data_IF_903423698613
#
_entry.id   IF_903423698613
#
_cell.length_a   1.000
_cell.length_b   1.000
_cell.length_c   1.000
_cell.angle_alpha   90.00
_cell.angle_beta   90.00
_cell.angle_gamma   90.00
#
_symmetry.space_group_name_H-M   'P 1'
#
loop_
_entity.id
_entity.type
_entity.pdbx_description
1 polymer ?
#
# COMPACT_ATOMS: atom_id res chain seq x y z
N UNK A 1 -0.38 21.05 20.04
CA UNK A 1 -0.11 20.51 18.80
C UNK A 1 -1.14 20.48 17.47
N UNK A 2 -1.55 21.12 16.78
CA UNK A 2 -2.27 21.49 15.42
C UNK A 2 -1.56 20.08 14.62
N UNK A 3 -2.03 19.04 14.46
CA UNK A 3 -2.08 18.68 13.11
C UNK A 3 -2.94 17.90 11.73
N UNK A 4 -2.09 18.97 10.91
CA UNK A 4 -2.93 19.38 9.66
C UNK A 4 -2.78 18.19 8.65
N UNK A 5 -3.33 17.03 8.38
CA UNK A 5 -3.10 16.50 7.20
C UNK A 5 -3.83 16.58 5.91
N UNK A 6 -2.77 16.02 5.07
CA UNK A 6 -3.27 16.37 3.76
C UNK A 6 -2.92 14.97 2.56
N UNK A 7 -4.07 15.03 1.65
CA UNK A 7 -3.55 13.60 0.70
C UNK A 7 -3.18 14.23 -0.70
N UNK A 8 -2.10 13.76 -1.55
CA UNK A 8 -1.74 14.42 -2.55
C UNK A 8 -1.36 13.44 -3.28
N UNK A 9 -0.83 13.57 -4.71
CA UNK A 9 -0.14 12.59 -5.38
C UNK A 9 1.45 13.08 -5.33
N UNK A 10 2.35 11.62 -5.65
CA UNK A 10 3.77 12.11 -4.90
C UNK A 10 4.21 12.96 -5.71
N UNK A 11 3.76 13.25 -6.57
CA UNK A 11 4.36 14.99 -7.61
C UNK A 11 4.09 16.33 -6.41
N UNK A 12 3.09 16.07 -6.50
CA UNK A 12 2.18 17.18 -5.71
C UNK A 12 2.84 17.44 -4.24
N UNK A 13 3.36 16.26 -3.49
CA UNK A 13 3.83 15.72 -2.33
C UNK A 13 5.40 16.35 -1.95
N UNK A 14 5.92 16.02 -3.13
CA UNK A 14 7.23 16.41 -3.56
C UNK A 14 6.91 17.96 -3.47
N UNK A 15 6.90 18.33 -4.26
CA UNK A 15 6.35 20.03 -4.53
C UNK A 15 6.29 20.50 -3.37
N UNK A 16 5.18 20.43 -2.93
CA UNK A 16 4.60 21.07 -1.35
C UNK A 16 5.76 20.86 -0.22
N UNK A 17 6.66 19.34 -0.01
CA UNK A 17 7.67 19.61 0.81
C UNK A 17 8.75 20.47 0.27
N UNK A 18 9.05 20.38 -0.89
CA UNK A 18 9.85 21.61 -1.86
C UNK A 18 9.84 22.89 -1.21
N UNK A 19 8.87 22.98 -1.66
CA UNK A 19 8.00 24.58 -1.31
C UNK A 19 7.73 24.89 0.11
N UNK A 20 8.47 24.23 1.13
CA UNK A 20 8.03 23.97 2.70
C UNK A 20 6.84 24.55 2.97
N UNK A 21 5.48 23.94 1.97
CA UNK A 21 3.84 23.82 2.39
C UNK A 21 3.87 23.26 3.23
N UNK A 22 4.01 21.41 3.25
CA UNK A 22 4.15 21.16 4.48
C UNK A 22 5.49 20.51 5.10
N UNK A 23 5.41 19.58 6.48
CA UNK A 23 6.52 19.67 7.24
C UNK A 23 6.96 18.29 6.87
N UNK A 24 6.31 17.36 6.71
CA UNK A 24 6.22 16.21 7.19
C UNK A 24 5.57 15.22 5.66
N UNK A 25 6.41 14.43 4.71
CA UNK A 25 5.77 13.97 3.79
C UNK A 25 5.64 11.97 4.04
N UNK A 26 4.27 11.33 4.19
CA UNK A 26 4.61 10.34 4.36
C UNK A 26 3.88 9.43 3.41
N UNK A 27 5.02 8.17 2.74
CA UNK A 27 4.33 7.32 1.07
C UNK A 27 4.17 6.03 1.76
N UNK A 28 3.73 5.22 0.75
CA UNK A 28 3.81 4.32 0.84
C UNK A 28 4.01 4.30 -0.46
N UNK A 29 4.80 3.85 -1.39
CA UNK A 29 5.73 3.48 -2.47
C UNK A 29 6.78 2.78 -3.08
N UNK A 30 7.10 2.68 -4.39
CA UNK A 30 8.45 2.01 -4.50
C UNK A 30 9.78 2.95 -4.23
N UNK A 31 10.80 2.39 -3.86
CA UNK A 31 12.24 3.15 -3.09
C UNK A 31 11.90 4.26 -3.75
N UNK A 32 11.65 5.68 -2.75
CA UNK A 32 12.01 7.23 -3.52
C UNK A 32 13.36 7.64 -2.95
N UNK A 33 14.37 8.00 -3.47
CA UNK A 33 15.57 8.66 -2.95
C UNK A 33 15.70 10.28 -3.93
N UNK A 34 15.27 11.37 -3.03
CA UNK A 34 15.96 12.41 -3.31
C UNK A 34 16.90 13.31 -2.88
N UNK A 35 17.75 14.04 -3.33
CA UNK A 35 18.83 14.29 -2.87
C UNK A 35 18.60 15.97 -1.85
N UNK A 36 17.24 16.19 -2.30
CA UNK A 36 16.63 17.40 -1.60
C UNK A 36 16.06 17.59 -0.07
N UNK A 37 15.70 15.76 0.35
CA UNK A 37 15.11 15.68 1.25
C UNK A 37 15.80 14.38 2.15
N UNK A 38 15.90 14.35 3.13
CA UNK A 38 15.91 13.36 4.46
C UNK A 38 15.25 12.55 4.56
N UNK A 39 15.00 11.25 4.17
CA UNK A 39 14.61 9.94 4.92
C UNK A 39 14.79 9.90 6.47
N UNK A 40 13.41 10.13 7.13
CA UNK A 40 13.65 10.16 8.53
C UNK A 40 13.36 8.35 8.88
N UNK A 41 12.34 8.14 7.85
CA UNK A 41 11.56 6.48 8.13
C UNK A 41 11.85 5.57 6.58
N UNK A 42 12.28 4.70 6.77
CA UNK A 42 12.49 3.46 5.60
C UNK A 42 12.41 2.27 6.09
N UNK A 43 10.81 1.30 5.60
CA UNK A 43 10.86 0.81 6.03
C UNK A 43 9.84 -0.51 4.56
N UNK A 44 10.29 -1.58 4.67
CA UNK A 44 9.22 -2.27 4.32
C UNK A 44 8.18 -2.50 4.37
N UNK A 45 6.99 -2.50 3.10
CA UNK A 45 5.78 -2.82 3.28
C UNK A 45 5.51 -3.96 2.25
N UNK A 46 5.78 -5.09 3.28
CA UNK A 46 4.68 -6.14 1.63
C UNK A 46 2.85 -5.68 1.39
N UNK A 47 2.77 -6.13 0.40
CA UNK A 47 1.23 -5.72 -0.36
C UNK A 47 0.92 -7.86 -0.65
N UNK A 48 -0.20 -7.80 -0.17
CA UNK A 48 -0.81 -9.53 -0.35
C UNK A 48 -1.68 -9.66 -0.77
N UNK A 49 -1.84 -10.04 -1.73
CA UNK A 49 -3.27 -10.73 -2.04
C UNK A 49 -4.16 -11.69 -0.64
N UNK A 50 -5.04 -11.14 -0.87
CA UNK A 50 -6.08 -11.88 0.06
C UNK A 50 -7.54 -11.68 -0.55
N UNK A 51 -7.70 -13.11 0.38
CA UNK A 51 -8.94 -13.91 -0.13
C UNK A 51 -9.81 -13.86 1.25
N UNK A 52 -11.06 -13.90 1.21
CA UNK A 52 -11.80 -14.67 2.50
C UNK A 52 -11.67 -15.95 2.97
N UNK A 53 -12.04 -16.09 4.42
CA UNK A 53 -11.06 -17.14 4.68
C UNK A 53 -12.30 -18.51 4.14
N UNK A 54 -11.51 -19.50 4.17
CA UNK A 54 -11.89 -20.41 3.56
C UNK A 54 -12.07 -20.28 1.20
N UNK A 55 -11.50 -19.87 0.93
CA UNK A 55 -11.43 -19.22 -0.19
C UNK A 55 -10.10 -20.95 -0.92
N UNK A 56 -10.71 -21.16 -2.08
CA UNK A 56 -10.45 -22.64 -2.48
C UNK A 56 -8.95 -22.00 -3.06
N UNK A 57 -8.55 -20.73 -3.22
CA UNK A 57 -7.15 -20.37 -3.76
C UNK A 57 -5.87 -20.58 -2.57
N UNK A 58 -7.02 -20.71 -1.55
CA UNK A 58 -5.78 -20.58 -0.07
C UNK A 58 -5.15 -21.54 0.59
N UNK A 59 -6.24 -22.48 -0.15
CA UNK A 59 -5.58 -24.32 0.19
C UNK A 59 -4.57 -24.63 -1.10
N UNK A 60 -4.29 -23.60 -1.93
CA UNK A 60 -3.01 -23.76 -2.98
C UNK A 60 -1.81 -23.84 -2.97
N UNK A 61 -0.55 -24.28 -2.59
CA UNK A 61 0.46 -24.25 -2.34
C UNK A 61 1.36 -22.66 -3.04
N UNK A 62 0.78 -22.08 -4.14
CA UNK A 62 0.55 -21.15 -4.81
C UNK A 62 -0.16 -21.09 -5.89
N UNK A 63 -0.49 -19.79 -5.57
CA UNK A 63 -1.55 -19.49 -7.20
C UNK A 63 -0.67 -18.44 -8.00
N UNK A 64 -1.18 -18.68 -9.23
CA UNK A 64 -0.68 -18.46 -10.57
C UNK A 64 -1.58 -17.08 -11.00
N UNK A 65 -1.00 -16.01 -11.61
CA UNK A 65 -1.76 -14.98 -11.66
C UNK A 65 -2.76 -15.38 -12.90
N UNK A 66 -2.78 -16.45 -13.71
CA UNK A 66 -3.75 -17.03 -14.73
C UNK A 66 -5.40 -17.17 -13.81
N UNK A 67 -5.34 -17.86 -12.82
CA UNK A 67 -5.70 -18.20 -11.63
C UNK A 67 -6.76 -16.31 -10.95
N UNK A 68 -5.70 -15.98 -10.75
CA UNK A 68 -6.33 -14.70 -10.26
C UNK A 68 -6.78 -13.81 -11.25
N UNK A 69 -6.62 -13.36 -12.85
CA UNK A 69 -7.39 -13.47 -13.26
C UNK A 69 -8.45 -13.50 -13.80
N UNK A 70 -8.95 -15.09 -13.61
CA UNK A 70 -10.47 -15.26 -13.55
C UNK A 70 -11.36 -14.96 -12.06
N UNK A 71 -10.41 -14.47 -10.98
CA UNK A 71 -11.59 -14.13 -10.12
C UNK A 71 -12.30 -12.57 -9.89
N UNK A 72 -12.98 -12.32 -8.78
CA UNK A 72 -13.60 -11.33 -8.66
C UNK A 72 -12.52 -10.72 -7.64
N UNK A 73 -12.17 -9.35 -8.27
CA UNK A 73 -11.52 -8.51 -7.20
C UNK A 73 -11.81 -6.91 -6.53
N UNK A 74 -12.09 -6.40 -5.29
CA UNK A 74 -12.09 -5.09 -5.36
C UNK A 74 -10.79 -4.42 -4.82
N UNK A 75 -10.48 -3.74 -5.80
CA UNK A 75 -9.30 -2.54 -5.96
C UNK A 75 -9.28 -1.66 -5.54
N UNK A 76 -7.72 -0.89 -5.11
CA UNK A 76 -7.93 0.69 -4.54
C UNK A 76 -8.07 1.04 -5.98
N UNK A 77 -8.27 2.58 -6.34
CA UNK A 77 -8.25 3.44 -7.48
C UNK A 77 -7.07 3.41 -8.62
N UNK A 78 -7.10 3.39 -9.95
CA UNK A 78 -5.56 3.60 -10.71
C UNK A 78 -5.10 4.84 -10.29
N UNK A 79 -3.77 4.92 -10.37
CA UNK A 79 -2.65 5.99 -9.84
C UNK A 79 -2.03 5.42 -8.23
N UNK A 80 -2.66 4.52 -7.71
CA UNK A 80 -2.21 4.45 -6.22
C UNK A 80 -0.86 2.90 -6.25
N UNK A 81 -0.04 3.55 -6.26
CA UNK A 81 1.14 3.32 -6.19
C UNK A 81 1.50 1.54 -6.58
N UNK A 82 0.81 0.63 -5.02
CA UNK A 82 0.77 -0.62 -5.20
C UNK A 82 -0.09 -1.19 -6.04
N UNK A 83 -0.90 -0.51 -6.45
CA UNK A 83 -2.28 -0.99 -7.66
C UNK A 83 -1.49 -0.73 -9.12
N UNK A 84 -0.77 0.37 -9.40
CA UNK A 84 -0.40 0.20 -10.59
C UNK A 84 0.96 -0.88 -10.81
N UNK A 85 1.56 -1.61 -9.66
CA UNK A 85 2.43 -2.52 -9.70
C UNK A 85 2.01 -3.89 -9.87
N UNK A 86 0.96 -4.11 -9.35
CA UNK A 86 -0.05 -5.16 -9.68
C UNK A 86 -0.57 -5.05 -11.17
N UNK A 87 -1.17 -4.17 -11.22
CA UNK A 87 -1.83 -3.69 -13.37
C UNK A 87 -0.20 -3.83 -13.55
N UNK A 88 1.14 -3.89 -13.65
CA UNK A 88 2.41 -4.32 -14.73
C UNK A 88 2.46 -5.46 -14.74
N UNK A 89 2.20 -5.98 -13.01
CA UNK A 89 2.85 -7.42 -13.09
C UNK A 89 2.00 -8.52 -13.97
N UNK A 90 0.71 -8.02 -13.64
CA UNK A 90 -0.48 -8.77 -14.75
C UNK A 90 -0.10 -8.55 -15.86
N UNK A 91 -0.37 -7.41 -16.15
CA UNK A 91 0.43 -6.95 -18.05
C UNK A 91 1.78 -7.51 -18.51
N UNK A 92 2.47 -7.97 -17.76
CA UNK A 92 4.21 -8.58 -18.52
C UNK A 92 3.89 -9.83 -18.97
N UNK A 93 2.37 -10.40 -18.13
CA UNK A 93 1.76 -12.14 -18.74
C UNK A 93 0.85 -11.68 -19.40
N UNK A 94 0.60 -10.28 -20.27
CA UNK A 94 -0.66 -10.16 -21.02
C UNK A 94 -1.70 -10.57 -20.20
N UNK A 95 -2.11 -10.40 -19.23
CA UNK A 95 -3.39 -10.47 -18.21
C UNK A 95 -3.39 -9.09 -17.54
N UNK A 96 -4.78 -9.53 -17.19
CA UNK A 96 -5.66 -8.07 -16.65
C UNK A 96 -6.49 -8.35 -15.60
N UNK A 97 -6.42 -7.85 -14.34
CA UNK A 97 -7.29 -7.90 -13.67
C UNK A 97 -8.53 -6.42 -13.69
N UNK A 98 -9.70 -7.87 -14.21
CA UNK A 98 -11.04 -6.18 -14.30
C UNK A 98 -11.61 -6.22 -13.31
N UNK A 99 -11.57 -5.29 -11.78
CA UNK A 99 -12.16 -4.98 -10.98
C UNK A 99 -13.99 -4.97 -11.18
N UNK A 100 -14.48 -5.52 -9.93
CA UNK A 100 -15.71 -5.19 -10.12
C UNK A 100 -16.26 -3.96 -8.99
N UNK A 101 -15.23 -3.89 -8.35
CA UNK A 101 -15.26 -2.44 -7.50
C UNK A 101 -13.89 -1.55 -7.59
N UNK A 102 -13.93 -0.49 -7.45
CA UNK A 102 -12.55 0.27 -7.05
C UNK A 102 -13.14 1.54 -6.19
N UNK A 103 -12.07 1.66 -5.06
CA UNK A 103 -12.35 2.34 -3.81
C UNK A 103 -11.18 2.82 -3.66
N UNK A 104 -10.97 4.63 -2.69
CA UNK A 104 -9.93 4.54 -2.56
C UNK A 104 -9.61 4.90 -1.29
N UNK A 105 -10.48 3.48 -0.21
CA UNK A 105 -10.19 3.04 1.06
C UNK A 105 -9.64 1.72 1.66
N UNK A 106 -8.21 1.12 1.37
CA UNK A 106 -8.26 0.02 1.86
C UNK A 106 -8.89 -0.41 2.98
N UNK A 107 -8.39 0.41 3.68
CA UNK A 107 -9.39 -0.38 4.78
C UNK A 107 -10.59 -0.35 4.75
N UNK A 108 -11.70 -0.16 3.66
CA UNK A 108 -13.19 -0.52 3.34
C UNK A 108 -13.36 -1.85 2.40
N UNK A 109 -11.72 -1.69 1.70
CA UNK A 109 -11.59 -2.93 0.96
C UNK A 109 -11.27 -4.34 1.50
N UNK A 110 -10.73 -4.07 2.52
CA UNK A 110 -10.54 -5.52 3.49
C UNK A 110 -11.46 -5.61 3.99
N UNK A 111 -12.45 -4.82 4.70
CA UNK A 111 -13.68 -5.27 5.44
C UNK A 111 -14.64 -5.81 4.19
N UNK A 112 -14.97 -5.59 3.58
CA UNK A 112 -15.55 -6.16 2.33
C UNK A 112 -15.05 -7.35 1.79
N UNK A 113 -13.96 -7.51 1.14
CA UNK A 113 -13.15 -9.04 1.39
C UNK A 113 -13.54 -9.91 2.47
N UNK A 114 -13.62 -9.34 3.84
CA UNK A 114 -13.52 -10.26 5.22
C UNK A 114 -15.05 -11.01 5.41
N UNK A 115 -16.33 -9.93 4.04
CA UNK A 115 -17.62 -10.23 4.17
C UNK A 115 -17.95 -11.21 2.63
N UNK A 116 -16.61 -11.47 2.32
CA UNK A 116 -16.75 -12.75 1.33
C UNK A 116 -17.30 -12.11 -0.34
N UNK A 117 -17.09 -10.52 -0.68
CA UNK A 117 -17.17 -9.84 -1.35
C UNK A 117 -16.44 -10.12 -3.53
N UNK A 118 -15.01 -10.76 -2.62
CA UNK A 118 -13.79 -11.34 -3.43
C UNK A 118 -12.51 -11.18 -3.16
N UNK A 119 -11.59 -10.77 -3.95
CA UNK A 119 -10.19 -10.57 -3.33
C UNK A 119 -9.98 -9.22 -3.50
N UNK A 120 -8.86 -9.26 -2.67
CA UNK A 120 -7.90 -7.52 -2.80
C UNK A 120 -6.75 -7.72 -2.69
N UNK A 121 -6.02 -6.93 -3.38
CA UNK A 121 -4.22 -6.62 -3.18
C UNK A 121 -3.92 -5.74 -2.24
N UNK A 122 -3.59 -5.62 -0.87
CA UNK A 122 -3.65 -4.78 0.06
C UNK A 122 -2.68 -4.70 0.94
N UNK A 123 -1.90 -3.42 1.16
CA UNK A 123 -0.60 -3.63 1.88
C UNK A 123 -0.89 -4.20 3.47
N UNK A 124 -0.12 -5.08 3.87
CA UNK A 124 0.02 -5.74 5.30
C UNK A 124 -0.44 -5.17 6.95
N UNK A 125 -0.17 -4.01 6.69
CA UNK A 125 -0.58 -3.10 7.75
C UNK A 125 -2.06 -3.42 7.82
N UNK A 126 -2.50 -3.39 6.85
CA UNK A 126 -4.14 -2.80 6.97
C UNK A 126 -5.03 -4.37 6.86
N UNK A 127 -4.51 -5.59 6.44
CA UNK A 127 -5.42 -7.00 6.46
C UNK A 127 -4.31 -8.07 7.85
N UNK A 128 -3.48 -7.24 8.44
CA UNK A 128 -2.78 -8.36 9.38
C UNK A 128 -3.63 -8.61 10.35
N UNK A 129 -4.57 -7.53 11.05
CA UNK A 129 -5.38 -7.82 12.27
C UNK A 129 -6.30 -8.95 11.65
N UNK A 130 -6.98 -8.62 10.69
CA UNK A 130 -8.05 -10.10 9.85
C UNK A 130 -7.12 -11.11 9.91
N UNK A 131 -5.95 -11.36 9.43
CA UNK A 131 -5.16 -12.15 9.31
C UNK A 131 -5.11 -13.17 10.53
N UNK A 132 -4.54 -12.18 11.40
CA UNK A 132 -4.31 -13.02 12.54
C UNK A 132 -6.06 -13.30 13.45
N UNK A 133 -6.72 -12.70 12.85
CA UNK A 133 -8.21 -13.20 13.28
C UNK A 133 -8.94 -14.55 12.46
N UNK A 134 -8.09 -15.13 11.31
CA UNK A 134 -8.33 -15.97 10.48
C UNK A 134 -9.67 -15.67 9.48
N UNK A 135 -10.46 -14.04 9.70
CA UNK A 135 -11.05 -13.83 8.88
C UNK A 135 -10.94 -13.46 7.58
N UNK A 136 -9.43 -13.40 7.34
CA UNK A 136 -9.02 -13.34 5.65
C UNK A 136 -7.69 -14.55 5.58
N UNK A 137 -7.31 -15.04 4.30
CA UNK A 137 -6.46 -15.44 3.90
C UNK A 137 -5.44 -14.88 2.86
N UNK A 138 -4.06 -15.01 3.62
CA UNK A 138 -3.24 -14.64 2.65
C UNK A 138 -3.16 -15.69 1.26
N UNK A 139 -3.41 -15.05 -0.09
CA UNK A 139 -2.62 -15.90 -1.58
C UNK A 139 -1.29 -15.93 -1.41
N UNK A 140 -0.49 -17.13 -1.52
CA UNK A 140 0.72 -17.30 -2.01
C UNK A 140 1.22 -17.34 -3.40
N UNK A 141 1.50 -15.74 -3.98
CA UNK A 141 1.45 -15.42 -5.17
C UNK A 141 2.90 -14.66 -5.69
N UNK A 142 4.17 -15.79 -6.34
CA UNK A 142 5.41 -15.71 -6.23
C UNK A 142 5.20 -14.54 -7.66
N UNK A 143 4.90 -14.48 -8.58
CA UNK A 143 4.79 -13.78 -9.34
C UNK A 143 4.50 -12.24 -9.25
N UNK A 144 3.63 -12.10 -8.18
CA UNK A 144 3.09 -10.53 -7.80
C UNK A 144 4.29 -10.48 -6.42
N UNK A 145 5.50 -10.42 -6.01
CA UNK A 145 5.85 -9.86 -5.18
C UNK A 145 6.48 -8.19 -5.49
N UNK A 146 5.66 -7.67 -4.54
CA UNK A 146 6.28 -5.68 -5.04
C UNK A 146 6.93 -5.30 -3.54
N UNK A 147 7.99 -4.98 -4.44
CA UNK A 147 8.84 -4.09 -3.48
C UNK A 147 8.23 -2.90 -3.02
N UNK A 148 7.43 -2.32 -1.72
CA UNK A 148 6.69 -1.00 -1.86
C UNK A 148 7.53 -0.76 -0.14
N UNK A 149 7.84 0.23 0.30
CA UNK A 149 8.35 1.24 1.24
C UNK A 149 7.43 1.64 2.07
N UNK A 150 7.55 2.29 3.45
CA UNK A 150 6.75 3.20 3.97
C UNK A 150 7.91 3.99 4.23
N UNK A 151 7.78 5.16 3.93
CA UNK A 151 8.78 6.50 3.82
C UNK A 151 8.05 7.78 4.36
N UNK A 152 8.97 8.35 5.61
CA UNK A 152 8.82 9.79 5.67
C UNK A 152 9.96 10.66 5.46
N UNK A 153 9.63 11.54 4.96
CA UNK A 153 10.50 12.68 4.24
C UNK A 153 10.56 13.89 5.19
N UNK A 154 11.33 14.83 5.20
CA UNK A 154 11.37 16.15 5.61
C UNK A 154 12.35 16.74 4.64
N UNK A 155 12.23 18.12 4.11
CA UNK A 155 13.36 18.74 3.11
C UNK A 155 14.36 18.61 4.20
N UNK A 156 15.80 18.34 3.71
CA UNK A 156 16.92 18.41 4.20
C UNK A 156 16.93 19.88 4.85
N UNK A 157 17.16 21.21 4.45
CA UNK A 157 17.51 22.84 4.93
C UNK A 157 16.04 22.86 5.94
N UNK A 158 15.23 21.79 6.42
CA UNK A 158 14.08 22.24 7.58
C UNK A 158 14.23 22.35 8.85
N UNK A 159 14.40 23.17 9.49
CA UNK A 159 14.35 22.93 10.76
C UNK A 159 13.65 22.18 11.85
N UNK A 160 13.95 21.09 12.72
CA UNK A 160 13.32 19.89 13.08
C UNK A 160 13.17 20.32 14.38
N UNK A 161 11.47 20.76 15.03
CA UNK A 161 10.77 21.39 15.92
C UNK A 161 10.64 20.05 16.43
N UNK A 162 11.04 20.18 17.98
CA UNK A 162 10.39 18.92 18.79
C UNK A 162 9.22 18.51 18.58
N UNK A 163 8.12 18.94 17.94
CA UNK A 163 6.97 18.43 17.33
C UNK A 163 7.00 17.57 16.30
N UNK A 164 7.60 17.51 15.38
CA UNK A 164 8.37 16.73 14.74
C UNK A 164 9.17 15.38 14.40
N UNK A 165 10.20 15.95 15.35
CA UNK A 165 10.87 15.13 16.26
C UNK A 165 10.17 13.93 16.77
N UNK A 166 9.50 14.05 18.01
CA UNK A 166 8.30 13.69 18.50
C UNK A 166 7.52 12.57 17.53
N UNK A 167 7.02 13.53 16.27
CA UNK A 167 6.12 12.47 15.55
C UNK A 167 6.95 11.38 14.76
N UNK A 168 8.51 11.84 14.13
CA UNK A 168 9.53 11.14 13.52
C UNK A 168 9.34 10.03 14.69
N UNK A 169 9.62 9.75 15.77
CA UNK A 169 9.99 8.76 17.21
C UNK A 169 8.68 7.79 16.95
N UNK A 170 7.50 8.26 17.06
CA UNK A 170 6.13 7.89 16.91
C UNK A 170 6.01 7.07 15.83
N UNK A 171 6.43 7.35 14.89
CA UNK A 171 6.28 6.62 13.24
C UNK A 171 7.39 5.56 13.15
N UNK A 172 8.36 5.45 13.67
CA UNK A 172 9.61 4.94 13.47
C UNK A 172 9.30 3.58 14.79
N UNK A 173 8.09 3.12 15.25
CA UNK A 173 7.84 2.03 16.57
C UNK A 173 6.84 0.98 15.46
#
# INVERSE_FOLDING_TARGET
VELVLRTATDDEMLQMLGSNQIDLAYTLDKPLLQPSFVLAVDEPEPICVVAPAGHPLAEQAEVTLQELAGQEFLLTERGMSYRDALDQCMAAQGLAIKPFLELGSASLLCQMVEHGMGLSFLPEYIVQNALAAGTLSRLNVPACCVEMRRQLFYHRDKWLTPQMKAFITLVQR
#
